data_IF_006323566121
#
_entry.id   IF_006323566121
#
_cell.length_a   1.000
_cell.length_b   1.000
_cell.length_c   1.000
_cell.angle_alpha   90.00
_cell.angle_beta   90.00
_cell.angle_gamma   90.00
#
_symmetry.space_group_name_H-M   'P 1'
#
loop_
_entity.id
_entity.type
_entity.pdbx_description
1 polymer ?
#
# COMPACT_ATOMS: atom_id res chain seq x y z
N UNK A 1 -0.85 2.92 3.67
CA UNK A 1 -0.58 1.86 3.83
C UNK A 1 0.31 0.95 3.42
N UNK A 2 1.09 1.72 2.32
CA UNK A 2 2.35 0.91 1.57
C UNK A 2 3.54 1.13 2.62
N UNK A 3 3.83 2.18 3.07
CA UNK A 3 4.72 2.13 4.36
C UNK A 3 4.52 1.12 5.32
N UNK A 4 3.49 2.00 5.91
CA UNK A 4 3.14 0.67 6.95
C UNK A 4 2.91 -0.55 6.80
N UNK A 5 2.47 -1.23 6.10
CA UNK A 5 3.07 -2.86 4.84
C UNK A 5 4.46 -2.94 4.92
N UNK A 6 5.41 -2.13 4.16
CA UNK A 6 6.25 -2.33 4.47
C UNK A 6 7.08 -2.13 5.67
N UNK A 7 6.95 -2.02 6.85
CA UNK A 7 7.13 -2.28 8.23
C UNK A 7 7.85 -0.80 8.29
N UNK A 8 7.56 0.52 8.43
CA UNK A 8 7.73 1.34 9.03
C UNK A 8 7.65 1.84 10.18
N UNK A 9 8.14 2.36 11.43
CA UNK A 9 7.82 2.61 12.29
C UNK A 9 7.18 3.82 13.06
N UNK A 10 7.40 4.38 11.66
CA UNK A 10 6.49 5.71 12.32
C UNK A 10 6.21 6.58 10.28
N UNK A 11 5.23 7.27 10.30
CA UNK A 11 4.92 8.07 8.96
C UNK A 11 4.77 9.55 9.04
N UNK A 12 5.20 10.16 8.20
CA UNK A 12 4.54 11.57 8.72
C UNK A 12 4.39 12.58 6.87
N UNK A 13 4.69 13.96 7.75
CA UNK A 13 4.64 15.07 6.41
C UNK A 13 6.15 15.90 6.84
N UNK A 14 6.75 16.17 5.92
CA UNK A 14 7.95 17.24 6.19
C UNK A 14 7.87 17.87 5.23
N UNK A 15 7.92 19.74 5.66
CA UNK A 15 7.96 20.73 4.40
C UNK A 15 6.80 21.24 3.92
N UNK A 16 6.79 21.35 2.44
CA UNK A 16 6.11 21.90 1.94
C UNK A 16 5.19 22.94 2.17
N UNK A 17 4.79 22.84 3.25
CA UNK A 17 3.31 23.71 3.34
C UNK A 17 3.96 24.44 5.17
N UNK A 18 2.70 25.65 5.66
CA UNK A 18 2.60 25.78 6.87
C UNK A 18 1.98 24.90 7.74
N UNK A 19 1.45 24.96 9.03
CA UNK A 19 1.24 24.20 9.33
C UNK A 19 -0.57 24.24 9.70
N UNK A 20 -1.23 25.26 9.16
CA UNK A 20 -2.68 25.24 8.75
C UNK A 20 -3.07 24.63 7.95
N UNK A 21 -1.99 24.97 6.65
CA UNK A 21 -2.48 24.03 5.42
C UNK A 21 -2.14 22.82 5.81
N UNK A 22 -0.98 21.97 6.39
CA UNK A 22 -1.12 20.70 6.48
C UNK A 22 -2.07 19.80 7.82
N UNK A 23 -3.12 20.72 7.95
CA UNK A 23 -3.85 20.47 8.68
C UNK A 23 -4.93 19.14 8.19
N UNK A 24 -5.60 19.34 7.35
CA UNK A 24 -6.26 18.13 6.14
C UNK A 24 -5.56 16.90 5.75
N UNK A 25 -4.39 17.18 5.38
CA UNK A 25 -3.42 16.14 4.85
C UNK A 25 -3.15 15.25 6.29
N UNK A 26 -2.70 15.69 7.40
CA UNK A 26 -2.57 15.16 8.93
C UNK A 26 -3.52 14.28 9.37
N UNK A 27 -4.39 14.59 8.65
CA UNK A 27 -6.34 14.27 9.44
C UNK A 27 -6.14 13.30 8.56
N UNK A 28 -6.18 13.06 7.03
CA UNK A 28 -6.12 12.17 6.30
C UNK A 28 -4.98 10.66 6.42
N UNK A 29 -4.17 11.15 6.79
CA UNK A 29 -2.87 10.35 6.70
C UNK A 29 -3.41 9.79 8.49
N UNK A 30 -3.58 10.56 9.53
CA UNK A 30 -3.98 9.88 10.64
C UNK A 30 -5.67 8.79 10.67
N UNK A 31 -6.58 8.52 10.20
CA UNK A 31 -7.36 7.72 9.28
C UNK A 31 -6.69 6.69 8.78
N UNK A 32 -5.34 6.77 8.19
CA UNK A 32 -4.95 5.42 7.63
C UNK A 32 -4.28 4.65 7.78
N UNK A 33 -3.31 5.05 9.48
CA UNK A 33 -2.56 4.55 10.22
C UNK A 33 -2.44 4.11 11.49
N UNK A 34 -2.14 3.28 11.79
CA UNK A 34 -2.03 3.44 13.47
C UNK A 34 -0.54 3.18 14.07
N UNK A 35 0.71 3.98 13.23
CA UNK A 35 2.04 3.97 13.21
C UNK A 35 1.79 5.45 14.22
N UNK A 36 2.90 5.96 15.17
CA UNK A 36 3.17 6.98 15.03
C UNK A 36 3.50 7.88 13.80
N UNK A 37 2.34 9.26 14.17
CA UNK A 37 2.56 10.08 12.80
C UNK A 37 3.68 11.44 13.55
N UNK A 38 4.42 12.00 12.33
CA UNK A 38 5.14 12.55 12.59
C UNK A 38 5.39 14.13 11.58
N UNK A 39 4.88 15.17 12.20
CA UNK A 39 4.36 16.46 11.49
C UNK A 39 5.61 17.67 11.51
N UNK A 40 6.58 18.24 10.82
CA UNK A 40 7.48 18.95 10.63
C UNK A 40 7.09 20.11 9.75
N UNK A 41 6.04 20.79 9.71
CA UNK A 41 5.58 21.82 8.75
C UNK A 41 6.47 23.26 8.76
N UNK A 42 6.88 24.03 7.72
CA UNK A 42 7.43 25.06 7.62
C UNK A 42 6.66 26.28 8.14
N UNK A 43 7.46 27.37 8.34
CA UNK A 43 7.07 28.60 9.21
C UNK A 43 5.88 29.33 8.06
N UNK A 44 5.08 28.82 7.37
CA UNK A 44 4.45 29.29 6.42
C UNK A 44 5.04 29.17 4.85
N UNK A 45 4.52 29.97 3.71
CA UNK A 45 5.12 29.93 2.73
C UNK A 45 5.92 31.19 2.84
N UNK A 46 7.19 30.90 1.79
CA UNK A 46 8.23 32.24 1.92
C UNK A 46 7.53 32.99 0.69
N UNK A 47 7.88 33.84 1.20
CA UNK A 47 7.37 35.01 0.12
C UNK A 47 8.08 35.30 -1.35
N UNK A 48 7.62 35.51 -2.20
CA UNK A 48 8.32 34.70 -3.63
C UNK A 48 9.30 35.83 -4.17
N UNK A 49 9.32 37.15 -3.75
CA UNK A 49 10.17 38.03 -4.01
C UNK A 49 11.20 38.10 -2.78
N UNK A 50 11.20 38.22 -1.79
CA UNK A 50 12.18 38.09 -0.12
C UNK A 50 12.73 36.72 0.04
N UNK A 51 12.05 35.38 -0.11
CA UNK A 51 12.25 34.42 0.55
C UNK A 51 11.69 34.41 1.73
N UNK A 52 11.59 35.29 2.67
CA UNK A 52 10.95 35.32 3.52
C UNK A 52 10.06 34.02 4.50
N UNK A 53 10.37 33.85 5.28
CA UNK A 53 8.91 33.28 6.31
C UNK A 53 8.09 33.66 6.93
N UNK A 54 7.11 34.17 7.17
CA UNK A 54 6.45 35.77 7.64
C UNK A 54 5.51 34.80 8.97
N UNK A 55 5.40 33.60 9.08
CA UNK A 55 4.77 32.85 10.40
C UNK A 55 5.93 33.41 11.11
N UNK A 56 5.16 34.07 11.94
CA UNK A 56 5.95 34.14 13.88
C UNK A 56 6.06 32.93 15.04
N UNK A 57 7.05 32.59 15.71
CA UNK A 57 6.76 31.27 16.13
C UNK A 57 5.95 31.21 17.20
N UNK A 58 5.25 32.18 17.66
CA UNK A 58 3.94 32.17 18.72
C UNK A 58 2.26 31.74 17.52
N UNK A 59 2.48 32.36 16.50
CA UNK A 59 1.57 32.23 15.29
C UNK A 59 1.81 30.11 14.78
N UNK A 60 3.39 30.08 14.78
CA UNK A 60 3.20 28.83 14.04
C UNK A 60 3.33 27.81 15.76
N UNK A 61 3.47 28.36 16.39
CA UNK A 61 2.83 27.11 17.84
C UNK A 61 1.39 26.78 18.39
N UNK A 62 0.47 28.03 18.34
CA UNK A 62 -0.73 28.02 18.02
C UNK A 62 -1.14 26.77 17.19
N UNK A 63 -0.59 27.23 15.61
CA UNK A 63 -0.92 26.57 14.57
C UNK A 63 -0.99 24.97 15.01
N UNK A 64 0.63 24.82 15.04
CA UNK A 64 1.26 23.30 15.08
C UNK A 64 0.44 22.76 16.45
N UNK A 65 -0.17 23.31 17.52
CA UNK A 65 -0.38 22.67 19.07
C UNK A 65 -2.02 21.68 18.87
N UNK A 66 -2.52 22.05 17.18
CA UNK A 66 -3.49 21.17 16.90
C UNK A 66 -3.44 19.81 16.70
N UNK A 67 -2.04 19.52 15.89
CA UNK A 67 -1.92 18.41 15.88
C UNK A 67 -1.80 17.34 17.18
N UNK A 68 -1.48 17.64 17.90
CA UNK A 68 -1.94 17.15 19.32
C UNK A 68 -3.42 16.46 19.31
N UNK A 69 -4.21 17.10 18.87
CA UNK A 69 -5.40 16.69 18.96
C UNK A 69 -6.05 15.75 18.48
N UNK A 70 -5.15 15.54 16.96
CA UNK A 70 -5.28 14.63 15.55
C UNK A 70 -4.32 13.33 16.18
N UNK A 71 -3.93 13.60 17.50
CA UNK A 71 -2.77 12.14 17.83
C UNK A 71 -2.20 12.21 16.94
N UNK A 72 -1.10 13.08 16.94
CA UNK A 72 0.48 13.44 16.31
C UNK A 72 1.34 13.01 17.40
N UNK A 73 2.11 12.34 17.52
CA UNK A 73 3.16 11.67 18.42
C UNK A 73 4.79 12.87 18.12
N UNK A 74 5.33 13.14 17.20
CA UNK A 74 6.15 13.91 16.75
C UNK A 74 5.69 15.27 16.03
N UNK A 75 6.42 16.49 16.63
CA UNK A 75 6.10 17.33 16.30
C UNK A 75 7.45 18.13 16.08
N UNK A 76 7.79 18.79 14.74
CA UNK A 76 9.17 19.58 15.07
C UNK A 76 8.78 20.50 14.13
N UNK A 77 9.86 21.39 13.17
CA UNK A 77 9.51 22.49 12.29
C UNK A 77 10.62 22.17 11.11
N UNK A 78 10.20 22.61 10.03
CA UNK A 78 11.18 22.77 8.70
C UNK A 78 11.31 23.51 8.28
N UNK A 79 11.41 24.01 7.14
CA UNK A 79 11.86 25.29 6.49
C UNK A 79 11.58 26.80 7.13
N UNK A 80 12.16 27.84 7.53
CA UNK A 80 11.88 28.78 7.87
C UNK A 80 11.58 28.76 9.78
N UNK A 81 11.91 27.48 10.36
CA UNK A 81 12.21 27.38 11.80
C UNK A 81 13.39 27.68 11.71
N UNK A 82 12.89 28.29 13.52
CA UNK A 82 14.43 27.99 14.33
C UNK A 82 14.44 27.53 15.68
N UNK A 83 15.40 27.55 16.66
CA UNK A 83 15.21 27.54 17.74
C UNK A 83 13.83 28.36 18.84
N UNK A 84 13.60 29.57 18.26
CA UNK A 84 12.51 30.19 18.91
C UNK A 84 11.35 29.79 18.69
N UNK A 85 11.14 28.87 17.17
CA UNK A 85 9.86 28.59 17.19
C UNK A 85 9.27 26.67 17.97
N UNK A 86 10.66 26.23 18.00
CA UNK A 86 11.11 24.90 19.06
C UNK A 86 10.45 25.33 20.38
N UNK A 87 10.76 26.43 20.66
CA UNK A 87 11.01 26.52 22.15
C UNK A 87 9.33 26.89 22.43
N UNK A 88 8.75 27.93 21.35
CA UNK A 88 7.49 28.50 21.62
C UNK A 88 6.76 27.09 21.55
N UNK A 89 6.87 26.08 20.63
CA UNK A 89 5.99 25.00 20.19
C UNK A 89 5.56 24.13 21.73
N UNK A 90 7.17 24.22 22.63
CA UNK A 90 6.88 23.35 23.50
C UNK A 90 6.67 23.56 24.49
N UNK A 91 6.71 25.05 24.78
CA UNK A 91 5.87 25.87 25.67
C UNK A 91 4.39 25.78 25.68
N UNK A 92 3.92 25.89 23.86
CA UNK A 92 2.25 25.62 24.05
C UNK A 92 1.91 24.12 24.12
N UNK A 93 2.71 22.85 23.72
CA UNK A 93 1.97 21.45 24.02
C UNK A 93 2.34 21.22 25.38
N UNK A 94 3.11 22.04 26.64
CA UNK A 94 3.04 21.79 27.81
C UNK A 94 1.94 22.29 28.11
N UNK A 95 1.13 22.96 27.79
CA UNK A 95 -0.38 23.47 28.34
C UNK A 95 -1.59 22.52 27.42
N UNK A 96 -1.16 21.97 26.12
CA UNK A 96 -2.47 21.33 25.71
C UNK A 96 -2.35 19.52 25.92
N UNK A 97 -3.78 19.09 25.81
CA UNK A 97 -4.15 17.55 26.12
C UNK A 97 -3.20 17.09 24.23
N UNK A 98 -3.14 15.76 24.79
CA UNK A 98 -2.39 14.93 23.88
C UNK A 98 -4.03 14.06 23.99
N UNK A 99 -4.57 13.56 22.45
CA UNK A 99 -5.58 12.51 22.68
C UNK A 99 -5.18 11.69 21.65
N UNK A 100 -5.18 10.88 22.31
CA UNK A 100 -4.81 9.04 22.05
C UNK A 100 -6.03 8.75 20.50
N UNK A 101 -5.30 8.66 19.57
CA UNK A 101 -6.13 8.37 18.18
C UNK A 101 -6.03 6.66 18.56
N UNK A 102 -7.36 6.51 18.24
CA UNK A 102 -7.78 5.28 17.83
C UNK A 102 -7.98 4.74 16.87
N UNK A 103 -7.61 4.07 15.38
CA UNK A 103 -7.77 3.76 14.26
C UNK A 103 -8.37 2.71 14.07
N UNK A 104 -9.28 2.12 13.48
CA UNK A 104 -9.69 1.26 12.48
C UNK A 104 -9.39 1.09 11.16
N UNK A 105 -8.27 0.21 10.25
CA UNK A 105 -8.24 0.85 9.19
C UNK A 105 -8.77 -0.33 8.30
N UNK A 106 -9.54 -0.27 7.20
CA UNK A 106 -10.39 -1.25 6.69
C UNK A 106 -9.71 -1.82 5.49
N UNK A 107 -9.94 -3.15 5.35
CA UNK A 107 -8.85 -3.58 4.37
C UNK A 107 -9.16 -2.85 3.26
N UNK A 108 -7.41 -2.36 2.54
CA UNK A 108 -7.37 -2.03 1.28
C UNK A 108 -6.06 -2.28 0.55
N UNK A 109 -6.27 -2.22 -0.80
CA UNK A 109 -5.28 -2.27 -1.84
C UNK A 109 -5.02 -0.88 -2.09
N UNK A 110 -3.67 -0.75 -2.65
CA UNK A 110 -3.65 0.55 -3.50
C UNK A 110 -2.22 0.31 -4.37
N UNK A 111 -2.37 1.11 -5.78
CA UNK A 111 -1.52 1.61 -6.33
C UNK A 111 -0.31 2.78 -5.98
N UNK A 112 0.46 3.41 -6.16
CA UNK A 112 1.00 5.02 -6.21
C UNK A 112 -0.11 5.68 -6.36
N UNK A 113 -1.07 5.45 -6.84
CA UNK A 113 -2.41 7.00 -6.89
C UNK A 113 -3.49 6.18 -6.45
N UNK A 114 -4.09 5.45 -6.66
CA UNK A 114 -5.39 4.70 -6.21
C UNK A 114 -5.63 3.84 -5.28
N UNK A 115 -6.53 3.82 -4.30
CA UNK A 115 -7.05 2.99 -2.95
C UNK A 115 -8.23 2.40 -3.60
N UNK A 116 -7.85 0.98 -3.41
CA UNK A 116 -9.04 0.06 -3.20
C UNK A 116 -9.51 -0.57 -2.07
N UNK A 117 -10.72 -0.14 -1.07
CA UNK A 117 -11.28 -0.53 -0.43
C UNK A 117 -11.86 -1.65 -0.08
N UNK A 118 -11.57 -2.57 0.47
CA UNK A 118 -12.54 -3.65 0.55
C UNK A 118 -13.63 -3.97 1.57
N UNK A 119 -14.48 -2.53 1.59
CA UNK A 119 -15.89 -2.74 2.20
C UNK A 119 -17.07 -3.18 1.55
N UNK A 120 -17.14 -3.71 0.29
CA UNK A 120 -18.15 -4.32 -0.94
C UNK A 120 -17.72 -4.98 -1.27
N UNK A 121 -18.03 -5.63 -2.21
CA UNK A 121 -17.77 -6.82 -3.92
C UNK A 121 -16.80 -5.21 -4.49
N UNK A 122 -15.91 -6.03 -4.79
CA UNK A 122 -14.77 -5.46 -5.75
C UNK A 122 -14.64 -6.32 -6.97
N UNK A 123 -14.65 -5.74 -8.39
CA UNK A 123 -14.27 -6.17 -9.14
C UNK A 123 -12.89 -6.71 -9.78
N UNK A 124 -12.02 -8.02 -9.90
CA UNK A 124 -10.54 -8.27 -10.22
C UNK A 124 -10.89 -8.47 -11.74
N UNK A 125 -10.52 -7.77 -12.30
CA UNK A 125 -10.10 -8.33 -14.01
C UNK A 125 -9.38 -8.70 -14.25
N UNK A 126 -9.40 -10.01 -14.88
CA UNK A 126 -8.71 -11.12 -14.59
C UNK A 126 -8.52 -11.39 -16.46
N UNK A 127 -8.46 -10.79 -17.33
CA UNK A 127 -7.54 -10.57 -18.66
C UNK A 127 -6.78 -10.86 -19.18
N UNK A 128 -5.48 -10.25 -18.17
CA UNK A 128 -4.02 -10.65 -18.16
C UNK A 128 -3.59 -12.10 -18.02
N UNK A 129 -3.91 -12.91 -18.42
CA UNK A 129 -3.79 -14.39 -17.90
C UNK A 129 -3.49 -15.38 -19.30
N UNK A 130 -2.80 -16.11 -19.53
CA UNK A 130 -2.63 -17.31 -20.48
C UNK A 130 -4.07 -18.19 -20.67
N UNK A 131 -4.28 -18.32 -19.61
CA UNK A 131 -5.23 -19.62 -19.07
C UNK A 131 -6.28 -19.29 -20.40
N UNK A 132 -6.63 -20.85 -21.25
CA UNK A 132 -7.52 -20.72 -21.97
C UNK A 132 -7.32 -19.67 -23.38
N UNK A 133 -6.47 -18.64 -23.22
CA UNK A 133 -6.64 -17.00 -24.30
C UNK A 133 -5.35 -17.59 -25.50
N UNK A 134 -5.27 -18.19 -26.38
CA UNK A 134 -4.29 -18.12 -27.46
C UNK A 134 -3.72 -16.99 -27.58
N UNK A 135 -4.27 -16.28 -28.25
CA UNK A 135 -3.87 -14.46 -28.65
C UNK A 135 -2.37 -13.84 -27.51
N UNK A 136 -3.20 -14.14 -26.25
CA UNK A 136 -2.38 -13.87 -24.79
C UNK A 136 -1.29 -14.60 -25.03
N UNK A 137 -1.25 -15.71 -24.99
CA UNK A 137 -0.16 -16.35 -25.11
C UNK A 137 0.76 -16.11 -26.25
N UNK A 138 0.22 -15.85 -27.21
CA UNK A 138 1.17 -15.24 -28.67
C UNK A 138 1.49 -14.16 -28.16
N UNK A 139 0.87 -13.08 -27.33
CA UNK A 139 1.28 -11.91 -27.25
C UNK A 139 2.76 -11.85 -25.68
N UNK A 140 2.85 -12.99 -24.83
CA UNK A 140 3.54 -13.19 -24.20
C UNK A 140 4.99 -13.73 -25.11
N UNK A 141 4.73 -14.97 -25.76
CA UNK A 141 5.87 -15.09 -26.57
C UNK A 141 6.46 -14.60 -27.27
N UNK A 142 5.73 -13.38 -28.02
CA UNK A 142 6.80 -12.67 -28.89
C UNK A 142 6.75 -11.16 -28.07
N UNK A 143 6.64 -11.44 -26.71
CA UNK A 143 6.99 -10.12 -25.72
C UNK A 143 6.06 -8.99 -26.29
N UNK A 144 4.76 -8.47 -27.01
CA UNK A 144 4.03 -8.07 -26.93
C UNK A 144 3.69 -7.30 -26.28
N UNK A 145 3.79 -6.37 -24.98
CA UNK A 145 3.55 -5.40 -24.25
C UNK A 145 2.35 -4.33 -24.09
N UNK A 146 2.21 -3.86 -25.66
CA UNK A 146 1.11 -3.20 -26.09
C UNK A 146 0.25 -4.22 -25.88
N UNK A 147 0.09 -5.56 -26.09
CA UNK A 147 -1.61 -6.22 -26.50
C UNK A 147 -1.49 -6.53 -25.15
N UNK A 148 -0.73 -6.84 -24.19
CA UNK A 148 -0.88 -7.05 -22.52
C UNK A 148 -1.20 -5.51 -22.00
N UNK A 149 -0.92 -4.28 -22.28
CA UNK A 149 -1.50 -2.90 -21.94
C UNK A 149 -2.71 -2.53 -22.15
N UNK A 150 -2.86 -3.27 -23.63
CA UNK A 150 -4.67 -2.88 -24.19
C UNK A 150 -5.43 -3.62 -23.17
N UNK A 151 -5.48 -5.47 -22.86
CA UNK A 151 -6.17 -5.73 -21.88
C UNK A 151 -6.46 -4.51 -20.74
N UNK A 152 -5.11 -4.52 -19.79
CA UNK A 152 -5.87 -3.58 -18.50
C UNK A 152 -5.96 -2.18 -18.94
N UNK A 153 -6.02 -1.11 -20.18
CA UNK A 153 -7.10 -0.03 -19.88
C UNK A 153 -8.76 -0.95 -20.97
N UNK A 154 -8.57 -1.82 -21.69
CA UNK A 154 -10.27 -2.53 -21.50
C UNK A 154 -10.73 -2.75 -20.03
N UNK A 155 -10.51 -3.14 -18.78
CA UNK A 155 -11.14 -3.82 -18.26
C UNK A 155 -10.95 -2.58 -17.20
N UNK A 156 -9.91 -1.51 -17.29
CA UNK A 156 -9.78 -0.38 -16.48
C UNK A 156 -11.63 0.14 -16.58
N UNK A 157 -11.75 0.35 -18.39
CA UNK A 157 -12.74 1.47 -18.48
C UNK A 157 -14.02 0.50 -18.92
N UNK A 158 -13.97 -0.99 -18.44
CA UNK A 158 -14.80 -1.62 -18.05
C UNK A 158 -15.67 -1.59 -16.84
N UNK A 159 -14.71 -0.88 -15.66
CA UNK A 159 -14.67 -0.52 -14.29
C UNK A 159 -14.52 -1.84 -13.00
N UNK A 160 -13.27 -2.23 -13.69
CA UNK A 160 -12.54 -3.23 -13.20
C UNK A 160 -12.28 -1.95 -11.67
N UNK A 161 -11.91 -2.66 -10.58
CA UNK A 161 -11.07 -1.48 -9.39
C UNK A 161 -9.93 -2.73 -9.27
N UNK A 162 -9.49 -3.41 -9.45
CA UNK A 162 -8.28 -4.46 -9.35
C UNK A 162 -7.87 -5.21 -10.84
N UNK A 163 -6.66 -5.50 -11.06
CA UNK A 163 -6.46 -6.05 -12.28
C UNK A 163 -5.53 -7.08 -11.26
N UNK A 164 -5.88 -8.26 -12.14
CA UNK A 164 -5.05 -9.59 -11.97
C UNK A 164 -3.96 -9.85 -13.14
N UNK A 165 -2.53 -10.44 -12.87
CA UNK A 165 -1.98 -10.47 -13.40
C UNK A 165 -0.65 -11.41 -13.30
N UNK A 166 -0.77 -12.57 -14.40
CA UNK A 166 -0.66 -13.68 -14.50
C UNK A 166 -0.26 -14.00 -16.09
N UNK A 167 1.46 -14.06 -15.91
CA UNK A 167 1.95 -14.19 -16.78
C UNK A 167 2.62 -15.48 -17.38
N UNK A 168 2.55 -16.86 -16.54
CA UNK A 168 2.60 -18.20 -16.45
C UNK A 168 2.60 -18.42 -17.36
N UNK A 169 3.57 -18.85 -18.09
CA UNK A 169 3.77 -19.72 -19.70
C UNK A 169 5.13 -20.93 -20.06
N UNK A 170 4.73 -21.90 -19.94
CA UNK A 170 5.77 -22.56 -20.04
C UNK A 170 6.35 -21.87 -21.21
N UNK A 171 8.01 -22.37 -21.06
CA UNK A 171 8.94 -21.66 -22.54
C UNK A 171 9.37 -20.26 -22.37
N UNK A 172 8.97 -19.35 -21.72
CA UNK A 172 8.98 -17.94 -21.26
C UNK A 172 9.99 -18.11 -20.09
N UNK A 173 10.57 -16.80 -19.43
CA UNK A 173 11.12 -16.50 -18.73
C UNK A 173 10.11 -15.48 -17.76
N UNK A 174 9.14 -16.38 -16.80
CA UNK A 174 8.25 -15.80 -15.79
C UNK A 174 8.27 -14.60 -14.96
N UNK A 175 9.50 -14.42 -14.67
CA UNK A 175 10.26 -13.48 -13.69
C UNK A 175 9.98 -12.62 -14.69
N UNK A 176 11.34 -12.62 -15.57
CA UNK A 176 11.73 -11.16 -16.77
C UNK A 176 10.49 -10.66 -17.31
N UNK A 177 9.24 -11.48 -17.63
CA UNK A 177 8.24 -11.03 -18.26
C UNK A 177 7.11 -10.47 -17.11
N UNK A 178 6.89 -10.97 -15.76
CA UNK A 178 6.06 -10.18 -14.83
C UNK A 178 6.85 -8.71 -14.15
N UNK A 179 7.96 -8.67 -14.00
CA UNK A 179 8.38 -7.52 -14.18
C UNK A 179 8.53 -6.84 -14.58
N UNK A 180 8.35 -7.47 -16.60
CA UNK A 180 7.85 -5.93 -17.27
C UNK A 180 7.20 -5.73 -17.51
N UNK A 181 5.82 -6.96 -17.12
CA UNK A 181 4.09 -6.50 -17.13
C UNK A 181 4.14 -5.54 -16.43
N UNK A 182 4.86 -5.44 -15.00
CA UNK A 182 4.57 -4.63 -13.49
C UNK A 182 4.69 -3.28 -13.88
N UNK A 183 5.96 -3.04 -14.39
CA UNK A 183 6.36 -1.83 -14.62
C UNK A 183 5.78 -1.29 -15.68
N UNK A 184 5.29 -1.93 -17.00
CA UNK A 184 4.25 -1.44 -18.25
C UNK A 184 2.76 -0.98 -17.14
N UNK A 185 2.36 -1.60 -16.68
CA UNK A 185 0.83 -1.61 -16.49
C UNK A 185 0.82 -0.36 -15.66
N UNK A 186 1.84 0.13 -14.45
CA UNK A 186 1.94 1.15 -13.62
C UNK A 186 2.35 2.60 -14.41
N UNK A 187 2.31 2.65 -15.74
CA UNK A 187 2.70 3.70 -16.66
C UNK A 187 1.53 4.06 -17.40
N UNK A 188 -0.31 2.93 -17.50
CA UNK A 188 -0.84 3.05 -18.18
C UNK A 188 -2.63 2.73 -17.42
N UNK A 189 -2.20 2.87 -16.27
CA UNK A 189 -3.19 2.75 -15.07
C UNK A 189 -3.14 2.69 -13.61
N UNK A 190 -3.84 3.27 -12.98
CA UNK A 190 -3.84 3.65 -11.65
C UNK A 190 -4.30 2.82 -10.57
N UNK A 191 -5.45 1.67 -10.95
CA UNK A 191 -5.67 0.58 -10.86
C UNK A 191 -4.52 0.21 -9.78
N UNK A 192 -5.01 -0.45 -8.44
CA UNK A 192 -4.31 -1.22 -7.77
C UNK A 192 -3.81 -3.20 -8.64
N UNK A 193 -3.07 -3.78 -8.02
CA UNK A 193 -2.79 -5.28 -8.89
C UNK A 193 -2.48 -6.15 -7.97
N UNK A 194 -3.00 -7.53 -8.85
CA UNK A 194 -2.83 -8.93 -7.94
C UNK A 194 -1.95 -9.25 -8.65
N UNK A 195 -1.03 -10.16 -8.20
CA UNK A 195 -0.14 -10.37 -8.64
C UNK A 195 -0.09 -12.45 -8.30
N UNK A 196 -0.53 -12.99 -9.69
CA UNK A 196 -0.75 -14.20 -9.40
C UNK A 196 0.51 -15.25 -10.62
N UNK A 197 0.80 -15.80 -9.55
CA UNK A 197 1.98 -16.82 -9.60
C UNK A 197 1.96 -17.80 -8.96
N UNK A 198 2.71 -19.13 -8.72
CA UNK A 198 2.52 -20.43 -8.09
C UNK A 198 4.07 -20.21 -7.63
N UNK A 199 5.00 -19.39 -8.39
CA UNK A 199 6.80 -19.31 -8.24
C UNK A 199 7.25 -18.33 -7.23
N UNK A 200 7.45 -18.29 -5.82
CA UNK A 200 7.79 -17.37 -4.87
C UNK A 200 8.73 -16.54 -5.26
N UNK A 201 9.72 -16.83 -6.26
CA UNK A 201 10.79 -15.75 -6.93
C UNK A 201 10.30 -14.61 -7.72
N UNK A 202 8.83 -15.24 -8.62
CA UNK A 202 8.46 -14.29 -9.74
C UNK A 202 7.10 -13.17 -8.70
N UNK A 203 6.93 -13.58 -7.66
CA UNK A 203 5.77 -13.34 -6.55
C UNK A 203 6.59 -12.19 -6.14
N UNK A 204 8.14 -12.10 -5.67
CA UNK A 204 8.83 -11.79 -5.01
C UNK A 204 9.37 -10.25 -5.72
N UNK A 205 9.93 -11.17 -7.05
CA UNK A 205 10.28 -9.73 -8.15
C UNK A 205 8.85 -8.95 -8.50
N UNK A 206 8.17 -9.13 -8.38
CA UNK A 206 6.56 -8.44 -9.17
C UNK A 206 6.83 -7.43 -7.96
N UNK A 207 6.51 -7.58 -6.22
CA UNK A 207 6.19 -7.12 -5.72
C UNK A 207 7.66 -5.42 -5.34
N UNK A 208 8.87 -6.53 -5.81
CA UNK A 208 9.70 -5.46 -5.59
C UNK A 208 9.69 -4.02 -6.84
N UNK A 209 9.21 -4.20 -7.50
CA UNK A 209 9.00 -3.19 -8.42
C UNK A 209 7.82 -2.59 -8.41
N UNK A 210 6.49 -3.40 -7.93
CA UNK A 210 5.61 -2.32 -7.49
C UNK A 210 5.30 -1.20 -6.71
N UNK A 211 4.57 -0.24 -7.20
CA UNK A 211 4.85 0.84 -6.08
C UNK A 211 3.06 1.09 -5.72
N UNK A 212 2.67 0.40 -4.29
CA UNK A 212 1.68 0.15 -4.28
C UNK A 212 1.40 -1.04 -2.59
N UNK A 213 0.71 -1.24 -2.00
CA UNK A 213 0.14 -2.19 -1.50
C UNK A 213 -0.79 -3.56 -2.46
N UNK A 214 0.39 -4.26 -3.25
CA UNK A 214 -0.56 -5.51 -4.02
C UNK A 214 -1.90 -6.29 -2.96
N UNK A 215 -2.23 -7.01 -3.87
CA UNK A 215 -2.61 -8.19 -3.76
C UNK A 215 -1.48 -9.60 -3.98
N UNK A 216 -1.11 -10.65 -3.34
CA UNK A 216 -1.03 -11.98 -3.86
C UNK A 216 -2.02 -13.18 -4.14
N UNK A 217 -1.73 -13.29 -5.15
CA UNK A 217 -2.57 -14.49 -5.96
C UNK A 217 -1.48 -16.21 -5.85
N UNK A 218 -1.80 -16.44 -4.39
CA UNK A 218 -2.25 -17.17 -3.93
C UNK A 218 -1.41 -18.09 -2.79
N UNK A 219 -1.52 -18.12 -1.32
CA UNK A 219 -1.07 -18.87 -0.73
C UNK A 219 -2.74 -20.24 -0.45
N UNK A 220 -1.94 -21.52 -0.27
CA UNK A 220 -2.85 -22.30 0.28
C UNK A 220 -2.33 -23.35 1.75
N UNK A 221 -2.98 -24.12 2.18
CA UNK A 221 -3.10 -24.70 3.75
C UNK A 221 -1.65 -25.80 3.51
N UNK A 222 -0.98 -25.48 2.13
CA UNK A 222 0.15 -26.86 2.07
C UNK A 222 1.46 -25.97 3.55
N UNK A 223 1.96 -26.73 3.67
CA UNK A 223 3.22 -26.18 4.74
C UNK A 223 4.05 -25.60 3.66
N UNK A 224 4.47 -25.66 2.60
CA UNK A 224 5.20 -25.21 2.07
C UNK A 224 4.87 -23.79 1.30
N UNK A 225 3.97 -23.93 0.95
CA UNK A 225 3.13 -22.26 0.56
C UNK A 225 3.11 -21.71 1.63
N UNK A 226 2.50 -21.86 2.68
CA UNK A 226 2.86 -21.14 3.89
C UNK A 226 4.06 -20.39 4.36
N UNK A 227 4.52 -21.30 4.01
CA UNK A 227 6.81 -21.33 4.56
C UNK A 227 7.25 -20.33 3.50
N UNK A 228 6.56 -20.51 2.22
CA UNK A 228 7.45 -19.44 1.28
C UNK A 228 7.06 -18.31 0.95
N UNK A 229 5.20 -17.99 1.00
CA UNK A 229 4.82 -17.16 0.42
C UNK A 229 4.73 -16.30 1.12
N UNK A 230 4.15 -16.67 2.31
CA UNK A 230 4.22 -15.72 3.27
C UNK A 230 5.07 -14.40 4.27
N UNK A 231 6.23 -14.72 4.13
CA UNK A 231 7.58 -14.14 4.06
C UNK A 231 7.84 -13.12 3.17
N UNK A 232 7.34 -13.47 2.09
CA UNK A 232 7.47 -12.67 0.97
C UNK A 232 5.74 -11.32 1.34
N UNK A 233 5.09 -11.73 1.57
CA UNK A 233 3.61 -11.12 1.68
C UNK A 233 4.03 -10.16 2.94
N UNK A 234 4.17 -10.54 3.66
CA UNK A 234 4.98 -10.01 4.85
C UNK A 234 6.13 -8.93 4.30
N UNK A 235 7.01 -9.36 4.21
CA UNK A 235 8.61 -8.53 3.75
C UNK A 235 8.06 -7.14 3.17
N UNK A 236 7.03 -7.61 1.92
CA UNK A 236 6.73 -6.37 1.11
C UNK A 236 4.81 -5.62 1.32
N UNK A 237 4.49 -6.15 2.57
CA UNK A 237 3.24 -5.53 3.15
C UNK A 237 2.15 -5.75 2.32
N UNK A 238 2.40 -6.81 1.31
CA UNK A 238 1.05 -7.19 0.21
C UNK A 238 0.07 -7.93 1.20
N UNK A 239 -1.63 -7.73 0.38
CA UNK A 239 -2.32 -8.56 0.91
C UNK A 239 -2.35 -9.62 0.41
N UNK A 240 -3.22 -10.76 0.65
CA UNK A 240 -2.70 -12.62 0.06
C UNK A 240 -4.30 -12.72 0.42
N UNK A 241 -4.34 -13.89 -0.80
CA UNK A 241 -5.73 -14.51 -1.00
C UNK A 241 -5.43 -16.27 -0.35
N UNK A 242 -6.04 -16.34 0.29
CA UNK A 242 -5.63 -17.76 1.35
C UNK A 242 -6.92 -18.75 0.34
N UNK A 243 -6.34 -19.33 -0.64
CA UNK A 243 -6.78 -20.72 -0.84
C UNK A 243 -7.43 -21.84 -0.09
N UNK A 244 -8.29 -22.45 0.24
CA UNK A 244 -9.15 -23.38 1.57
C UNK A 244 -9.00 -24.40 0.54
N UNK A 245 -7.61 -25.19 0.37
CA UNK A 245 -7.27 -26.39 0.13
C UNK A 245 -5.74 -26.95 0.34
N UNK A 246 -5.35 -28.06 0.52
CA UNK A 246 -4.14 -28.53 1.22
C UNK A 246 -3.54 -29.52 0.31
N UNK A 247 -2.29 -30.12 0.89
CA UNK A 247 -1.72 -31.49 0.13
C UNK A 247 -3.33 -32.71 -0.07
N UNK A 248 -4.19 -32.34 0.41
CA UNK A 248 -4.84 -33.82 0.07
C UNK A 248 -6.29 -32.99 -1.04
N UNK A 249 -5.67 -31.80 -1.39
CA UNK A 249 -6.29 -31.11 -2.52
C UNK A 249 -7.48 -30.53 -1.93
N UNK A 250 -8.56 -30.08 -2.95
CA UNK A 250 -9.93 -28.98 -2.40
C UNK A 250 -11.28 -30.04 -1.92
N UNK A 251 -11.29 -29.79 -0.65
CA UNK A 251 -11.92 -30.53 0.12
C UNK A 251 -13.30 -30.36 -0.12
N UNK A 252 -14.71 -31.73 0.08
CA UNK A 252 -15.88 -31.31 -0.30
C UNK A 252 -16.93 -30.88 0.65
N UNK A 253 -15.88 -30.72 2.22
CA UNK A 253 -17.36 -30.47 3.13
C UNK A 253 -16.88 -28.54 3.49
N UNK A 254 -17.62 -28.17 3.95
CA UNK A 254 -17.63 -26.51 4.37
C UNK A 254 -16.52 -26.39 5.73
N UNK A 255 -16.67 -27.52 6.43
CA UNK A 255 -16.19 -27.53 7.93
C UNK A 255 -14.28 -27.53 7.80
N UNK A 256 -14.09 -28.57 6.34
CA UNK A 256 -12.66 -28.40 6.14
C UNK A 256 -12.23 -27.54 5.54
N UNK A 257 -12.54 -26.69 4.51
CA UNK A 257 -12.64 -25.38 4.04
C UNK A 257 -12.64 -24.41 5.03
N UNK A 258 -13.12 -24.52 5.75
CA UNK A 258 -12.96 -23.56 7.15
C UNK A 258 -11.81 -23.89 8.10
N UNK A 259 -11.61 -24.87 8.30
CA UNK A 259 -10.40 -25.26 9.29
C UNK A 259 -8.96 -25.58 8.16
N UNK A 260 -8.72 -25.43 7.29
CA UNK A 260 -7.59 -24.93 6.36
C UNK A 260 -7.60 -23.30 5.85
N UNK A 261 -8.65 -22.49 5.77
CA UNK A 261 -8.90 -20.95 5.95
C UNK A 261 -8.44 -20.79 7.32
N UNK A 262 -8.86 -21.37 7.98
CA UNK A 262 -8.50 -20.49 9.58
C UNK A 262 -6.75 -21.21 9.53
N UNK A 263 -5.95 -22.15 9.26
CA UNK A 263 -5.11 -22.58 9.59
C UNK A 263 -4.05 -21.68 9.08
N UNK A 264 -4.44 -20.82 7.63
CA UNK A 264 -4.07 -20.36 6.80
C UNK A 264 -3.70 -18.47 7.37
N UNK A 265 -4.83 -17.91 8.04
CA UNK A 265 -5.52 -16.64 8.70
C UNK A 265 -4.53 -16.89 9.90
N UNK A 266 -4.36 -17.90 10.72
CA UNK A 266 -3.60 -17.77 12.06
C UNK A 266 -2.39 -17.79 11.82
N UNK A 267 -1.66 -18.95 10.95
CA UNK A 267 -0.19 -18.52 10.08
C UNK A 267 0.13 -16.93 9.67
N UNK A 268 -0.34 -16.54 9.25
CA UNK A 268 -0.14 -15.06 8.54
C UNK A 268 -0.53 -14.01 9.95
N UNK A 269 -1.36 -14.19 10.75
CA UNK A 269 -1.43 -13.36 12.16
C UNK A 269 -0.45 -13.88 12.56
N UNK A 270 0.18 -15.20 13.10
CA UNK A 270 1.41 -15.19 14.25
C UNK A 270 2.89 -14.48 13.25
N UNK A 271 2.87 -14.43 12.06
CA UNK A 271 4.01 -13.60 10.92
C UNK A 271 3.74 -12.18 11.42
N UNK A 272 2.53 -11.35 11.65
CA UNK A 272 1.86 -9.86 11.90
C UNK A 272 1.13 -9.50 10.54
N UNK A 273 1.31 -10.94 9.57
CA UNK A 273 0.33 -9.99 8.63
C UNK A 273 -1.22 -10.02 8.78
N UNK A 274 -1.84 -8.54 8.97
CA UNK A 274 -2.94 -8.36 9.55
C UNK A 274 -4.08 -9.08 8.96
#
# INVERSE_FOLDING_TARGET
LTLEGLGADAVGVNCSLGPIELIPVVEEICRWTTLPVAVKPNAGLPDPNTNLYNVTPDEFAEAAAKFSHLGVKILGGCCGTSPEYIKALTEKLSTEHFVPRTVNIPSAVCSYANTSVIDQPRIIGERINPTGKKRFKEALKNNDINYILGQAIEQAGAGADILDVNVGLPDIDEKAMMVKTVKALQGVTDLPLQIDSTIPEVIEAALRVYNGKAIVNSVNGEEKSLETILPIVKKYGAAVVGLALDENGIPKKAEQRFEIAKKIMNRAMSMGIP
#
